data_IF_566450142937
#
_entry.id   IF_566450142937
#
_cell.length_a   1.000
_cell.length_b   1.000
_cell.length_c   1.000
_cell.angle_alpha   90.00
_cell.angle_beta   90.00
_cell.angle_gamma   90.00
#
_symmetry.space_group_name_H-M   'P 1'
#
loop_
_entity.id
_entity.type
_entity.pdbx_description
1 polymer ?
#
# COMPACT_ATOMS: atom_id res chain seq x y z
N UNK A 1 37.02 -28.29 -47.69
CA UNK A 1 36.76 -27.64 -46.98
C UNK A 1 35.93 -27.53 -46.18
N UNK A 2 35.88 -28.24 -44.98
CA UNK A 2 34.77 -27.79 -44.16
C UNK A 2 34.63 -26.57 -42.90
N UNK A 3 33.85 -25.65 -43.08
CA UNK A 3 33.61 -25.11 -42.07
C UNK A 3 33.41 -25.44 -41.09
N UNK A 4 34.34 -24.63 -39.36
CA UNK A 4 33.90 -25.33 -38.54
C UNK A 4 32.38 -24.37 -38.07
N UNK A 5 31.52 -25.18 -37.17
CA UNK A 5 30.26 -24.93 -37.30
C UNK A 5 30.45 -24.07 -35.53
N UNK A 6 30.16 -23.23 -35.33
CA UNK A 6 30.20 -21.91 -34.17
C UNK A 6 30.14 -22.61 -33.33
N UNK A 7 30.59 -23.15 -31.89
CA UNK A 7 29.50 -23.19 -30.78
C UNK A 7 28.55 -22.19 -30.13
N UNK A 8 27.75 -22.88 -29.94
CA UNK A 8 27.12 -22.27 -28.91
C UNK A 8 27.18 -21.50 -28.13
N UNK A 9 26.76 -20.61 -27.94
CA UNK A 9 27.38 -19.43 -26.64
C UNK A 9 26.77 -20.41 -25.36
N UNK A 10 27.35 -20.82 -24.69
CA UNK A 10 26.82 -20.87 -23.36
C UNK A 10 26.69 -19.67 -22.63
N UNK A 11 25.33 -19.62 -22.68
CA UNK A 11 24.71 -18.80 -21.64
C UNK A 11 25.24 -18.80 -20.58
N UNK A 12 25.81 -17.85 -19.71
CA UNK A 12 26.81 -17.73 -18.48
C UNK A 12 24.92 -17.93 -17.53
N UNK A 13 25.15 -19.01 -16.05
CA UNK A 13 23.27 -18.91 -15.45
C UNK A 13 23.25 -17.64 -14.89
N UNK A 14 21.84 -16.85 -15.01
CA UNK A 14 21.86 -15.91 -14.70
C UNK A 14 21.54 -15.80 -13.41
N UNK A 15 22.31 -14.81 -12.18
CA UNK A 15 22.16 -15.13 -10.70
C UNK A 15 20.58 -15.15 -10.83
N UNK A 16 19.93 -16.25 -10.35
CA UNK A 16 18.78 -15.89 -9.46
C UNK A 16 18.17 -14.81 -8.62
N UNK A 17 17.57 -14.02 -9.10
CA UNK A 17 16.66 -12.78 -8.17
C UNK A 17 15.92 -13.14 -6.80
N UNK A 18 17.25 -12.83 -5.53
CA UNK A 18 17.20 -12.69 -4.39
C UNK A 18 15.63 -11.99 -3.90
N UNK A 19 14.75 -12.79 -2.63
CA UNK A 19 13.64 -12.36 -2.60
C UNK A 19 13.56 -12.15 -1.05
N UNK A 20 13.15 -10.84 -0.60
CA UNK A 20 12.87 -10.55 1.15
C UNK A 20 11.75 -10.38 1.47
N UNK A 21 10.71 -10.81 2.71
CA UNK A 21 9.72 -10.58 2.58
C UNK A 21 9.73 -9.45 3.93
N UNK A 22 9.14 -8.60 4.08
CA UNK A 22 8.67 -7.19 4.44
C UNK A 22 7.75 -6.68 5.12
N UNK A 23 7.63 -7.27 7.20
CA UNK A 23 6.39 -6.18 7.52
C UNK A 23 7.01 -5.39 8.42
N UNK A 24 5.75 -4.40 8.13
CA UNK A 24 5.88 -3.05 9.42
C UNK A 24 5.24 -3.23 10.25
N UNK A 25 5.31 -3.03 11.48
CA UNK A 25 4.99 -3.21 12.84
C UNK A 25 5.20 -1.89 13.87
N UNK A 26 3.72 -1.73 13.64
CA UNK A 26 4.02 -0.77 15.25
C UNK A 26 2.98 -0.95 16.27
N UNK A 27 3.19 -1.24 17.49
CA UNK A 27 2.17 -1.50 18.58
C UNK A 27 1.38 -2.65 18.51
N UNK A 28 1.50 -3.77 17.47
CA UNK A 28 1.02 -4.76 17.26
C UNK A 28 1.95 -6.29 16.81
N UNK A 29 2.37 -6.10 17.80
CA UNK A 29 3.82 -7.39 17.60
C UNK A 29 2.84 -8.73 17.67
N UNK A 30 1.66 -9.39 17.83
CA UNK A 30 1.07 -10.54 18.05
C UNK A 30 0.44 -10.57 16.68
N UNK A 31 0.02 -10.17 15.76
CA UNK A 31 -0.51 -9.80 14.41
C UNK A 31 0.47 -9.44 13.49
N UNK A 32 1.47 -8.88 13.65
CA UNK A 32 2.66 -8.48 13.28
C UNK A 32 3.85 -9.93 12.67
N UNK A 33 4.33 -10.84 13.78
CA UNK A 33 4.77 -11.71 14.10
C UNK A 33 3.47 -13.21 13.42
N UNK A 34 2.45 -12.97 13.47
CA UNK A 34 1.34 -14.20 12.91
C UNK A 34 1.67 -13.68 11.04
N UNK A 35 1.35 -12.20 10.82
CA UNK A 35 1.90 -12.27 9.43
C UNK A 35 3.07 -12.52 9.48
N UNK A 36 4.53 -12.63 9.22
CA UNK A 36 5.16 -12.98 8.97
C UNK A 36 5.78 -14.59 9.19
N UNK A 37 5.42 -15.59 9.95
CA UNK A 37 5.18 -16.34 10.46
C UNK A 37 4.07 -17.17 9.33
N UNK A 38 3.23 -16.35 8.84
CA UNK A 38 2.65 -17.35 7.53
C UNK A 38 3.80 -17.08 6.65
N UNK A 39 4.35 -16.47 6.42
CA UNK A 39 4.79 -16.28 5.18
C UNK A 39 6.27 -16.77 5.42
N UNK A 40 6.92 -17.39 6.75
CA UNK A 40 7.76 -18.51 6.66
C UNK A 40 7.59 -19.98 6.90
N UNK A 41 6.58 -20.16 7.20
CA UNK A 41 5.66 -21.76 7.28
C UNK A 41 5.16 -22.03 5.54
N UNK A 42 5.05 -20.99 4.76
CA UNK A 42 4.81 -21.21 3.42
C UNK A 42 5.46 -21.54 2.83
N UNK A 43 6.70 -20.67 3.03
CA UNK A 43 7.89 -20.87 1.86
C UNK A 43 9.08 -21.59 2.12
N UNK A 44 9.15 -22.03 4.06
CA UNK A 44 10.47 -22.44 4.62
C UNK A 44 10.40 -23.88 3.87
N UNK A 45 9.40 -24.96 4.01
CA UNK A 45 9.32 -25.87 3.55
C UNK A 45 10.07 -26.57 1.96
N UNK A 46 10.24 -25.47 1.07
CA UNK A 46 10.50 -25.20 -0.35
C UNK A 46 11.78 -24.81 -0.36
N UNK A 47 12.71 -24.97 0.40
CA UNK A 47 13.65 -24.29 0.56
C UNK A 47 15.12 -24.72 0.01
N UNK A 48 14.56 -26.07 -1.06
CA UNK A 48 15.27 -26.91 -1.75
C UNK A 48 16.00 -25.95 -3.17
N UNK A 49 14.96 -25.04 -3.35
CA UNK A 49 15.47 -23.83 -4.40
C UNK A 49 15.73 -22.83 -3.76
N UNK A 50 16.56 -22.05 -4.28
CA UNK A 50 16.56 -20.33 -4.02
C UNK A 50 15.23 -19.61 -3.64
N UNK A 51 14.91 -20.00 -2.15
CA UNK A 51 13.68 -19.42 -1.56
C UNK A 51 14.03 -17.62 -1.18
N UNK A 52 13.60 -17.45 -0.47
CA UNK A 52 13.15 -16.63 0.40
C UNK A 52 14.46 -16.04 1.22
N UNK A 53 15.42 -14.94 0.93
CA UNK A 53 16.40 -14.88 1.35
C UNK A 53 16.77 -13.99 2.57
N UNK A 54 15.40 -13.11 3.22
CA UNK A 54 15.19 -12.66 4.02
C UNK A 54 14.13 -12.31 4.81
N UNK A 55 13.28 -12.72 5.91
CA UNK A 55 12.67 -12.26 6.69
C UNK A 55 12.69 -11.32 7.65
N UNK A 56 11.66 -9.97 7.32
CA UNK A 56 12.62 -8.90 8.06
C UNK A 56 11.18 -8.28 8.62
N UNK A 57 10.65 -8.00 10.03
CA UNK A 57 9.52 -7.25 10.72
C UNK A 57 10.57 -6.23 10.97
N UNK A 58 10.01 -5.08 10.32
CA UNK A 58 10.22 -3.28 10.96
C UNK A 58 9.40 -3.14 11.89
N UNK A 59 9.79 -2.73 13.43
CA UNK A 59 8.97 -2.25 14.48
C UNK A 59 9.47 -0.72 14.13
N UNK A 60 8.74 0.07 14.04
CA UNK A 60 8.76 1.65 13.99
C UNK A 60 8.43 1.77 15.73
N UNK A 61 9.35 1.64 16.19
CA UNK A 61 9.73 2.39 17.30
C UNK A 61 8.41 2.49 18.50
N UNK A 62 8.07 1.01 18.59
CA UNK A 62 6.85 0.28 19.55
C UNK A 62 7.12 0.97 21.19
N UNK A 63 5.89 1.18 21.95
CA UNK A 63 6.15 1.35 23.34
C UNK A 63 6.63 -0.34 24.24
N UNK A 64 6.03 -1.21 23.87
CA UNK A 64 6.58 -1.99 24.07
C UNK A 64 7.80 -3.14 23.28
N UNK A 65 8.45 -3.51 24.54
CA UNK A 65 9.97 -4.32 23.66
C UNK A 65 9.19 -5.18 22.58
N UNK A 66 10.41 -5.80 21.65
CA UNK A 66 10.24 -7.14 20.92
C UNK A 66 9.67 -8.13 22.06
N UNK A 67 9.14 -9.17 21.61
CA UNK A 67 8.93 -10.83 22.69
C UNK A 67 10.02 -10.81 22.12
N UNK A 68 10.14 -12.09 23.40
CA UNK A 68 11.84 -12.57 23.18
C UNK A 68 11.61 -13.75 22.51
N UNK A 69 10.41 -14.21 22.23
CA UNK A 69 10.30 -15.84 21.85
C UNK A 69 10.02 -15.79 19.87
N UNK A 70 10.97 -14.51 19.20
CA UNK A 70 10.72 -14.75 17.99
C UNK A 70 11.72 -15.61 17.49
N UNK A 71 10.83 -16.13 16.25
CA UNK A 71 11.79 -17.00 15.60
C UNK A 71 12.76 -16.94 14.67
N UNK A 72 13.80 -17.43 15.05
CA UNK A 72 15.73 -17.14 14.68
C UNK A 72 15.73 -16.58 12.94
N UNK A 73 14.76 -16.99 12.22
CA UNK A 73 14.53 -17.09 10.77
C UNK A 73 14.09 -15.40 10.19
N UNK A 74 13.67 -14.21 11.29
CA UNK A 74 13.16 -13.53 11.33
C UNK A 74 13.78 -12.20 12.06
N UNK A 75 14.24 -11.77 10.89
CA UNK A 75 15.34 -10.46 11.64
C UNK A 75 14.36 -9.47 12.00
N UNK A 76 14.59 -8.74 12.95
CA UNK A 76 13.67 -7.59 13.94
C UNK A 76 14.64 -6.49 13.69
N UNK A 77 14.56 -5.33 13.09
CA UNK A 77 14.97 -4.14 13.12
C UNK A 77 13.94 -2.86 13.70
N UNK A 78 14.69 -2.47 14.40
CA UNK A 78 13.71 -1.34 15.43
C UNK A 78 14.11 -0.25 15.32
N UNK A 79 13.13 1.14 14.99
CA UNK A 79 13.28 2.68 15.44
C UNK A 79 13.66 2.70 16.54
N UNK A 80 14.23 4.23 16.78
CA UNK A 80 14.08 4.47 18.14
C UNK A 80 12.90 4.77 18.51
N UNK A 81 12.39 5.78 17.50
CA UNK A 81 11.04 6.53 17.90
C UNK A 81 9.73 6.16 16.74
N UNK A 82 8.72 6.30 17.01
CA UNK A 82 8.06 6.34 16.07
C UNK A 82 7.96 7.30 14.74
N UNK A 83 8.36 7.09 13.82
CA UNK A 83 8.17 7.94 12.21
C UNK A 83 7.17 8.07 11.36
N UNK A 84 6.16 7.08 11.83
CA UNK A 84 4.58 7.13 10.99
C UNK A 84 4.83 6.17 9.64
N UNK A 85 3.96 5.70 9.06
CA UNK A 85 4.15 4.70 8.59
C UNK A 85 4.97 4.89 7.05
N UNK A 86 4.61 6.17 6.63
CA UNK A 86 5.31 5.91 5.02
C UNK A 86 7.05 6.40 5.58
N UNK A 87 7.16 6.87 6.08
CA UNK A 87 8.84 7.43 6.62
C UNK A 87 9.14 6.00 7.48
N UNK A 88 8.90 5.05 8.20
CA UNK A 88 9.05 4.01 8.91
C UNK A 88 9.36 3.35 7.26
N UNK A 89 8.22 2.89 6.34
CA UNK A 89 8.58 1.77 5.14
C UNK A 89 10.00 2.29 4.30
N UNK A 90 9.96 3.73 4.04
CA UNK A 90 11.28 4.44 3.59
C UNK A 90 12.74 3.76 4.47
N UNK A 91 12.33 4.23 5.55
CA UNK A 91 13.45 3.17 6.47
C UNK A 91 14.30 1.65 6.30
N UNK A 92 12.65 0.98 6.46
CA UNK A 92 13.01 -0.56 6.04
C UNK A 92 12.95 -0.99 4.88
N UNK A 93 12.86 -0.46 3.56
CA UNK A 93 13.09 -0.38 2.92
C UNK A 93 15.34 -0.43 1.82
N UNK A 94 15.22 0.76 3.40
CA UNK A 94 16.55 0.69 2.95
C UNK A 94 17.54 -0.22 3.58
N UNK A 95 17.14 -0.89 4.46
CA UNK A 95 17.81 -2.05 5.12
C UNK A 95 17.54 -3.27 4.40
N UNK A 96 16.73 -3.59 3.12
CA UNK A 96 16.38 -4.33 2.71
C UNK A 96 17.74 -4.82 1.32
N UNK A 97 17.88 -6.17 1.48
CA UNK A 97 19.22 -6.94 0.74
C UNK A 97 18.98 -7.42 -0.67
N UNK A 98 17.64 -7.98 -0.52
CA UNK A 98 17.03 -8.64 -1.63
C UNK A 98 16.82 -7.82 -3.47
N UNK A 99 17.01 -8.68 -3.89
CA UNK A 99 16.74 -7.89 -5.27
C UNK A 99 15.21 -7.60 -5.42
N UNK A 100 13.95 -8.44 -4.76
CA UNK A 100 12.88 -8.32 -5.01
C UNK A 100 12.14 -8.34 -3.64
N UNK A 101 11.34 -7.26 -3.19
CA UNK A 101 10.62 -7.32 -1.97
C UNK A 101 9.45 -7.49 -1.75
N UNK A 102 8.72 -8.26 -1.15
CA UNK A 102 7.27 -8.39 -0.77
C UNK A 102 7.43 -7.83 0.24
N UNK A 103 5.98 -7.00 0.45
CA UNK A 103 5.67 -6.53 1.53
C UNK A 103 3.94 -6.42 1.39
N UNK A 104 4.05 -7.28 3.45
CA UNK A 104 2.52 -7.30 3.42
C UNK A 104 2.36 -6.11 5.11
N UNK A 105 1.68 -5.69 5.15
CA UNK A 105 0.84 -4.96 6.21
C UNK A 105 0.78 -6.18 7.75
N UNK A 106 1.05 -5.57 8.62
CA UNK A 106 1.07 -6.04 9.63
C UNK A 106 -0.53 -7.37 10.23
N UNK A 107 -1.49 -6.97 9.36
CA UNK A 107 -2.91 -7.34 9.47
C UNK A 107 -2.94 -8.49 7.90
N UNK A 108 -1.94 -8.46 7.25
CA UNK A 108 -2.05 -9.05 5.84
C UNK A 108 -0.95 -10.50 6.22
N UNK A 109 -1.87 -11.56 5.89
CA UNK A 109 -1.39 -12.72 6.15
C UNK A 109 -1.34 -13.58 4.44
N UNK A 110 -0.73 -14.11 3.85
CA UNK A 110 -0.39 -14.99 2.61
C UNK A 110 -1.01 -16.16 3.01
N UNK A 111 -1.96 -16.71 1.98
CA UNK A 111 -2.78 -18.00 1.71
C UNK A 111 -2.36 -19.20 0.79
N UNK A 112 -1.31 -18.44 -0.12
CA UNK A 112 -0.33 -19.48 -0.82
C UNK A 112 0.83 -18.99 -0.88
N UNK A 113 1.78 -19.85 -1.23
CA UNK A 113 3.13 -20.20 -1.56
C UNK A 113 3.30 -19.07 -3.10
N UNK A 114 4.09 -18.27 -2.86
CA UNK A 114 4.32 -17.06 -3.35
C UNK A 114 5.95 -16.73 -4.07
N UNK A 115 6.96 -17.17 -3.58
CA UNK A 115 8.24 -16.91 -3.68
C UNK A 115 8.63 -17.04 -5.10
N UNK A 116 8.34 -18.79 -6.14
CA UNK A 116 8.57 -19.06 -6.61
C UNK A 116 7.80 -18.39 -8.26
N UNK A 117 6.69 -17.42 -7.91
CA UNK A 117 5.65 -17.38 -8.81
C UNK A 117 6.28 -15.79 -8.87
N UNK A 118 6.43 -14.84 -7.80
CA UNK A 118 7.11 -13.78 -7.86
C UNK A 118 8.63 -13.93 -8.57
N UNK A 119 9.59 -14.64 -8.74
CA UNK A 119 10.71 -14.50 -9.23
C UNK A 119 10.44 -14.83 -10.46
N UNK A 120 9.72 -16.00 -11.13
CA UNK A 120 9.76 -16.06 -12.17
C UNK A 120 8.75 -15.20 -13.25
N UNK A 121 8.10 -14.21 -12.42
CA UNK A 121 7.42 -12.95 -13.38
C UNK A 121 8.14 -12.01 -13.51
N UNK A 122 9.48 -11.47 -12.12
CA UNK A 122 10.07 -10.68 -12.19
C UNK A 122 11.59 -10.75 -13.66
N UNK A 123 11.29 -12.44 -13.42
CA UNK A 123 13.00 -13.06 -14.28
C UNK A 123 12.51 -12.93 -16.16
N UNK A 124 11.11 -13.16 -15.64
CA UNK A 124 10.86 -12.99 -17.14
C UNK A 124 10.28 -11.32 -18.03
N UNK A 125 10.59 -10.74 -16.70
CA UNK A 125 10.69 -9.06 -17.77
C UNK A 125 11.25 -8.35 -17.11
N UNK A 126 12.50 -7.77 -17.44
CA UNK A 126 13.36 -6.96 -16.58
C UNK A 126 12.62 -5.32 -16.34
N UNK A 127 11.55 -5.13 -16.90
CA UNK A 127 10.68 -3.72 -17.15
C UNK A 127 9.54 -3.80 -15.59
N UNK A 128 9.71 -4.96 -15.17
CA UNK A 128 8.58 -5.68 -14.23
C UNK A 128 8.85 -4.66 -12.94
N UNK A 129 8.38 -4.01 -12.66
CA UNK A 129 8.64 -3.24 -11.33
C UNK A 129 7.86 -3.36 -10.40
N UNK A 130 6.42 -4.25 -10.33
CA UNK A 130 5.79 -4.07 -9.19
C UNK A 130 4.55 -5.53 -9.96
N UNK A 131 4.48 -6.02 -8.37
CA UNK A 131 3.45 -7.39 -8.53
C UNK A 131 2.47 -6.60 -7.21
N UNK A 132 1.21 -6.66 -7.78
CA UNK A 132 0.14 -6.40 -7.00
C UNK A 132 -0.85 -7.97 -6.43
N UNK A 133 -0.92 -8.14 -5.30
CA UNK A 133 -1.79 -9.70 -4.89
C UNK A 133 -2.86 -9.38 -4.97
N UNK A 134 -4.31 -10.18 -4.96
CA UNK A 134 -5.38 -9.99 -4.46
C UNK A 134 -5.34 -10.42 -3.11
N UNK A 135 -6.25 -9.35 -2.53
CA UNK A 135 -6.30 -9.64 -0.90
C UNK A 135 -8.24 -9.90 -0.94
N UNK A 136 -8.26 -11.01 0.12
CA UNK A 136 -9.60 -11.32 0.32
C UNK A 136 -10.08 -11.33 2.10
N UNK A 137 -11.01 -11.30 2.50
CA UNK A 137 -11.66 -10.69 3.98
C UNK A 137 -12.03 -12.52 3.91
N UNK A 138 -12.35 -12.64 5.36
CA UNK A 138 -12.81 -13.47 6.57
C UNK A 138 -14.05 -15.16 5.10
N UNK A 139 -14.13 -14.40 4.05
CA UNK A 139 -15.06 -15.00 3.57
C UNK A 139 -14.62 -15.49 2.30
N UNK A 140 -13.66 -14.97 1.73
CA UNK A 140 -12.73 -15.16 0.32
C UNK A 140 -13.08 -14.59 -0.45
N UNK A 141 -13.93 -13.29 -0.21
CA UNK A 141 -14.33 -12.44 -0.84
C UNK A 141 -13.37 -11.38 -1.24
N UNK A 142 -12.93 -11.12 -2.62
CA UNK A 142 -12.19 -10.11 -3.26
C UNK A 142 -12.22 -8.75 -2.41
N UNK A 143 -10.78 -8.06 -2.19
CA UNK A 143 -10.95 -6.87 -0.92
C UNK A 143 -10.57 -5.75 -2.20
N UNK A 144 -10.24 -4.68 -1.66
CA UNK A 144 -9.39 -3.53 -2.07
C UNK A 144 -7.87 -3.51 -2.28
N UNK A 145 -7.13 -4.45 -2.73
CA UNK A 145 -5.76 -4.49 -2.74
C UNK A 145 -5.32 -4.09 -4.24
N UNK A 146 -6.26 -4.12 -5.61
CA UNK A 146 -5.77 -3.91 -6.31
C UNK A 146 -6.87 -2.41 -7.25
N UNK A 147 -6.21 -1.09 -7.20
CA UNK A 147 -6.71 -0.02 -7.37
C UNK A 147 -6.20 0.57 -8.61
N UNK A 148 -7.62 1.73 -9.46
CA UNK A 148 -7.00 2.12 -10.03
C UNK A 148 -6.37 3.74 -9.64
N UNK A 149 -5.76 4.11 -10.29
CA UNK A 149 -5.28 5.78 -9.91
C UNK A 149 -6.53 6.83 -10.16
N UNK A 150 -6.84 8.07 -9.01
CA UNK A 150 -7.55 8.54 -8.73
C UNK A 150 -7.61 9.81 -9.54
N UNK A 151 -9.12 10.31 -9.49
CA UNK A 151 -9.28 11.35 -9.96
C UNK A 151 -9.94 12.55 -9.02
N UNK A 152 -9.75 13.80 -9.49
CA UNK A 152 -10.15 15.14 -8.79
C UNK A 152 -11.70 14.70 -7.96
N UNK A 153 -12.16 13.75 -8.93
CA UNK A 153 -13.77 13.69 -8.75
C UNK A 153 -14.01 12.80 -7.21
N UNK A 154 -12.71 12.02 -6.96
CA UNK A 154 -12.89 11.55 -5.36
C UNK A 154 -12.57 12.35 -3.93
N UNK A 155 -12.28 13.78 -4.57
CA UNK A 155 -12.29 14.50 -3.76
C UNK A 155 -13.59 15.45 -3.72
N UNK A 156 -13.92 15.93 -4.74
CA UNK A 156 -15.41 16.28 -4.96
C UNK A 156 -16.70 16.06 -4.37
N UNK A 157 -16.85 15.08 -4.76
CA UNK A 157 -17.90 14.11 -4.44
C UNK A 157 -17.89 13.57 -3.29
N UNK A 158 -16.62 13.29 -2.69
CA UNK A 158 -16.40 12.60 -1.50
C UNK A 158 -16.28 10.41 -1.49
N UNK A 159 -15.83 10.40 -0.43
CA UNK A 159 -15.73 8.82 -0.66
C UNK A 159 -16.83 8.29 -0.71
N UNK A 160 -18.23 8.17 -0.12
CA UNK A 160 -19.15 7.49 -0.39
C UNK A 160 -19.94 7.92 -1.86
N UNK A 161 -19.94 8.71 -2.23
CA UNK A 161 -20.93 9.23 -3.58
C UNK A 161 -20.00 9.11 -4.72
N UNK A 162 -18.63 8.89 -4.57
CA UNK A 162 -17.68 8.47 -5.34
C UNK A 162 -17.68 7.06 -5.95
N UNK A 163 -18.26 6.05 -4.74
CA UNK A 163 -18.10 4.73 -4.74
C UNK A 163 -19.05 4.05 -5.66
N UNK A 164 -20.61 5.27 -5.63
CA UNK A 164 -21.62 5.14 -6.29
C UNK A 164 -21.69 4.91 -7.63
N UNK A 165 -20.57 5.95 -8.20
CA UNK A 165 -20.22 6.42 -9.37
C UNK A 165 -19.92 5.20 -10.29
N UNK A 166 -20.27 4.95 -11.68
CA UNK A 166 -20.04 4.15 -12.16
C UNK A 166 -18.31 4.28 -12.43
N UNK A 167 -17.41 3.20 -11.98
CA UNK A 167 -15.80 2.98 -12.12
C UNK A 167 -15.32 2.54 -13.97
N UNK A 168 -14.65 3.58 -14.09
CA UNK A 168 -13.50 2.52 -15.16
C UNK A 168 -13.16 1.39 -14.74
N UNK A 169 -13.12 0.12 -15.31
CA UNK A 169 -12.33 -0.94 -15.54
C UNK A 169 -10.45 -0.29 -14.85
N UNK A 170 -9.91 -1.60 -14.20
CA UNK A 170 -8.69 -1.54 -13.85
C UNK A 170 -8.19 -2.17 -15.01
N UNK A 171 -6.88 -1.63 -15.80
CA UNK A 171 -6.39 -1.89 -16.65
C UNK A 171 -5.13 -1.83 -16.35
N UNK A 172 -4.27 -2.06 -17.14
CA UNK A 172 -2.15 -1.83 -16.98
C UNK A 172 -1.77 -0.63 -16.90
N UNK A 173 -2.98 0.27 -17.81
CA UNK A 173 -2.45 1.63 -17.86
C UNK A 173 -2.77 2.56 -16.29
N UNK A 174 -3.46 2.08 -15.52
CA UNK A 174 -4.31 2.70 -14.41
C UNK A 174 -4.31 1.69 -13.26
N UNK A 175 -3.13 0.72 -13.02
CA UNK A 175 -3.50 -0.03 -12.09
C UNK A 175 -2.37 0.57 -11.24
N UNK A 176 -2.76 0.03 -9.72
CA UNK A 176 -1.96 0.56 -8.49
C UNK A 176 -2.14 -0.48 -7.69
N UNK A 177 -1.11 -1.18 -7.09
CA UNK A 177 -1.21 -1.93 -5.97
C UNK A 177 -1.27 -1.18 -4.51
N UNK A 178 -2.10 -2.19 -3.60
CA UNK A 178 -1.89 -1.34 -2.64
C UNK A 178 -0.42 -2.26 -1.51
N UNK A 179 0.20 -0.98 -0.49
CA UNK A 179 1.71 -1.47 -0.17
C UNK A 179 1.14 -2.96 0.60
N UNK A 180 0.30 -2.92 1.48
CA UNK A 180 -0.10 -4.20 1.90
C UNK A 180 0.15 -5.72 1.27
N UNK A 181 0.08 -5.64 0.28
CA UNK A 181 0.06 -6.87 -0.59
C UNK A 181 0.16 -6.29 -1.93
N UNK A 182 1.94 -6.64 -1.82
CA UNK A 182 2.41 -6.22 -3.44
C UNK A 182 4.07 -6.77 -3.05
N UNK A 183 4.49 -7.07 -4.51
CA UNK A 183 5.96 -7.43 -4.42
C UNK A 183 6.55 -6.34 -5.28
N UNK A 184 8.05 -5.76 -5.45
CA UNK A 184 8.65 -4.41 -6.03
C UNK A 184 10.11 -4.98 -6.48
N UNK A 185 10.08 -5.09 -7.72
CA UNK A 185 11.63 -4.57 -7.81
C UNK A 185 12.95 -3.89 -7.13
N UNK A 186 13.51 -3.73 -6.03
CA UNK A 186 14.48 -2.48 -5.51
C UNK A 186 14.78 -1.45 -6.23
N UNK A 187 15.43 -2.37 -7.53
CA UNK A 187 15.91 -1.89 -8.77
C UNK A 187 14.71 -0.43 -9.02
N UNK A 188 13.73 -0.70 -9.70
CA UNK A 188 12.74 0.14 -9.83
C UNK A 188 12.30 1.15 -8.81
N UNK A 189 12.29 0.46 -7.27
CA UNK A 189 11.98 1.26 -6.04
C UNK A 189 13.25 2.21 -6.16
N UNK A 190 14.21 2.08 -6.20
CA UNK A 190 15.10 3.49 -6.30
C UNK A 190 14.96 3.98 -7.42
N UNK A 191 15.14 3.52 -8.84
CA UNK A 191 15.00 4.26 -9.63
C UNK A 191 13.62 5.61 -9.78
N UNK A 192 12.47 5.31 -9.16
CA UNK A 192 11.64 6.36 -8.93
C UNK A 192 11.79 7.36 -7.62
N UNK A 193 12.95 7.19 -6.56
CA UNK A 193 13.03 7.68 -5.05
C UNK A 193 12.30 6.73 -4.34
N UNK A 194 12.11 5.68 -4.60
CA UNK A 194 11.00 4.85 -3.05
C UNK A 194 9.46 5.40 -2.82
N UNK A 195 9.71 5.16 -1.87
CA UNK A 195 8.21 5.38 -0.79
C UNK A 195 8.49 6.81 -0.85
N UNK A 196 7.13 7.54 -0.98
CA UNK A 196 7.49 9.26 -0.61
C UNK A 196 6.95 9.47 0.88
N UNK A 197 8.09 9.56 1.65
CA UNK A 197 7.88 10.15 3.20
C UNK A 197 6.94 11.14 3.58
N UNK A 198 6.39 12.05 2.96
CA UNK A 198 5.43 13.31 2.71
C UNK A 198 4.37 12.84 2.70
N UNK A 199 3.85 11.56 2.98
CA UNK A 199 2.41 11.19 3.15
C UNK A 199 2.01 10.48 4.45
N UNK A 200 1.16 10.96 5.00
CA UNK A 200 0.88 10.53 6.28
C UNK A 200 0.51 8.43 6.14
N UNK A 201 -0.37 8.26 5.68
CA UNK A 201 -0.05 6.54 5.67
C UNK A 201 -1.45 5.89 4.52
N UNK A 202 -2.14 7.02 3.62
CA UNK A 202 -2.84 6.79 2.96
C UNK A 202 -2.29 7.71 1.34
N UNK A 203 -2.50 6.43 0.45
CA UNK A 203 -1.99 7.02 -1.05
C UNK A 203 -0.66 6.92 -1.30
N UNK A 204 0.44 6.68 -0.54
CA UNK A 204 1.56 6.40 -0.66
C UNK A 204 1.79 5.20 -1.94
N UNK A 205 0.90 4.26 -1.98
CA UNK A 205 1.33 3.17 -2.75
C UNK A 205 0.83 3.48 -3.82
N UNK A 206 -0.25 4.29 -4.41
CA UNK A 206 -0.98 5.11 -5.50
C UNK A 206 -0.05 6.13 -6.13
N UNK A 207 1.08 6.43 -5.31
CA UNK A 207 1.81 7.35 -5.36
C UNK A 207 2.96 6.77 -6.24
N UNK A 208 3.58 5.67 -5.48
CA UNK A 208 4.47 4.50 -6.19
C UNK A 208 4.23 3.94 -7.03
N UNK A 209 3.28 3.30 -7.28
CA UNK A 209 2.62 2.64 -8.43
C UNK A 209 2.65 3.44 -9.66
N UNK A 210 1.69 4.88 -9.59
CA UNK A 210 2.19 6.13 -10.53
C UNK A 210 3.62 6.26 -10.88
N UNK A 211 4.27 6.64 -9.98
CA UNK A 211 5.54 7.25 -10.46
C UNK A 211 6.65 6.01 -11.22
N UNK A 212 6.47 4.02 -10.85
CA UNK A 212 6.71 3.49 -11.45
C UNK A 212 6.23 3.74 -13.15
N UNK A 213 4.92 3.62 -13.49
CA UNK A 213 4.68 4.01 -14.91
C UNK A 213 5.08 4.96 -15.81
N UNK A 214 5.24 6.31 -14.86
CA UNK A 214 6.22 7.40 -15.55
C UNK A 214 6.82 7.54 -16.15
N UNK A 215 7.55 6.15 -15.33
CA UNK A 215 9.58 5.87 -15.35
C UNK A 215 9.16 4.57 -16.58
N UNK A 216 8.12 4.15 -16.90
CA UNK A 216 8.77 2.59 -17.86
C UNK A 216 7.98 1.89 -17.22
N UNK A 217 8.36 1.50 -15.75
CA UNK A 217 8.07 0.48 -15.37
C UNK A 217 6.72 -0.47 -15.34
N UNK A 218 6.73 -1.89 -15.53
CA UNK A 218 5.25 -2.36 -15.79
C UNK A 218 4.88 -2.83 -14.48
N UNK A 219 3.28 -2.73 -13.99
CA UNK A 219 2.71 -3.11 -12.66
C UNK A 219 2.00 -4.20 -13.39
N UNK A 220 1.81 -5.36 -13.06
CA UNK A 220 0.82 -6.45 -13.00
C UNK A 220 0.02 -6.67 -11.95
N UNK A 221 -1.17 -7.33 -12.25
CA UNK A 221 -1.63 -7.92 -10.86
C UNK A 221 -1.77 -9.70 -10.83
N UNK A 222 -1.45 -10.02 -9.66
CA UNK A 222 -1.21 -11.39 -9.75
C UNK A 222 -2.26 -12.12 -8.75
N UNK A 223 -3.62 -12.31 -9.34
CA UNK A 223 -4.72 -12.48 -8.42
C UNK A 223 -4.76 -13.73 -8.01
N UNK A 224 -3.38 -14.80 -8.89
CA UNK A 224 -3.48 -16.49 -8.10
C UNK A 224 -2.67 -16.60 -6.88
N UNK A 225 -1.99 -15.23 -6.05
CA UNK A 225 -1.40 -14.82 -5.00
C UNK A 225 -2.34 -14.27 -4.04
N UNK A 226 -2.89 -14.96 -3.39
CA UNK A 226 -3.63 -14.88 -2.43
C UNK A 226 -3.37 -14.48 -1.22
N UNK A 227 -3.81 -13.09 -0.50
CA UNK A 227 -3.44 -12.83 0.68
C UNK A 227 -4.63 -12.53 1.72
N UNK A 228 -4.76 -13.00 2.88
CA UNK A 228 -6.16 -12.55 4.06
C UNK A 228 -5.46 -11.10 4.26
N UNK A 229 -6.17 -10.14 3.93
CA UNK A 229 -6.27 -8.83 5.03
C UNK A 229 -7.20 -8.58 5.95
N UNK A 230 -7.19 -8.49 7.16
CA UNK A 230 -8.29 -8.09 7.85
C UNK A 230 -8.97 -6.77 7.82
N UNK A 231 -8.00 -6.07 7.18
CA UNK A 231 -9.04 -4.55 6.81
C UNK A 231 -9.42 -3.72 7.80
N UNK A 232 -8.87 -2.37 8.75
CA UNK A 232 -9.29 -1.66 9.36
C UNK A 232 -9.51 -2.19 10.89
N UNK A 233 -8.00 -2.91 11.27
CA UNK A 233 -8.10 -3.76 12.61
C UNK A 233 -7.38 -2.26 13.89
N UNK A 234 -7.04 -1.14 12.72
CA UNK A 234 -6.61 -0.10 13.81
C UNK A 234 -7.93 0.56 14.37
N UNK A 235 -8.62 0.57 15.52
CA UNK A 235 -9.76 1.74 15.54
C UNK A 235 -9.75 3.27 15.71
N UNK A 236 -10.14 4.03 14.74
CA UNK A 236 -10.34 4.98 14.42
C UNK A 236 -11.42 6.23 14.25
N UNK A 237 -11.12 7.11 14.88
CA UNK A 237 -12.68 7.62 14.93
C UNK A 237 -12.72 8.46 13.50
N UNK A 238 -13.71 8.62 12.88
CA UNK A 238 -14.02 8.72 11.46
C UNK A 238 -13.68 9.97 10.92
N UNK A 239 -13.95 11.34 11.90
CA UNK A 239 -13.17 12.59 11.70
C UNK A 239 -11.98 12.63 11.54
N UNK A 240 -11.12 11.75 12.31
CA UNK A 240 -9.64 11.54 11.82
C UNK A 240 -9.17 10.95 10.57
N UNK A 241 -9.71 9.64 10.30
CA UNK A 241 -9.98 8.41 8.80
C UNK A 241 -10.18 9.78 7.90
N UNK A 242 -11.16 10.44 7.76
CA UNK A 242 -11.43 11.35 6.77
C UNK A 242 -10.83 12.55 6.47
N UNK A 243 -10.63 13.25 7.71
CA UNK A 243 -9.19 14.16 7.02
C UNK A 243 -8.18 13.54 6.49
N UNK A 244 -7.91 12.64 7.05
CA UNK A 244 -6.24 11.85 6.59
C UNK A 244 -6.52 11.87 5.53
N UNK A 245 -7.47 11.36 4.71
CA UNK A 245 -7.72 10.46 3.40
C UNK A 245 -8.16 12.35 2.63
N UNK A 246 -8.71 12.96 3.01
CA UNK A 246 -8.68 14.36 2.17
C UNK A 246 -7.05 15.40 2.17
N UNK A 247 -6.21 14.71 3.43
CA UNK A 247 -4.88 15.43 2.97
C UNK A 247 -4.05 14.70 2.12
N UNK A 248 -3.97 13.28 2.27
CA UNK A 248 -3.12 12.55 1.41
C UNK A 248 -3.81 12.35 0.02
N UNK A 249 -5.02 12.47 -0.48
CA UNK A 249 -5.36 12.54 -1.71
C UNK A 249 -5.04 13.80 -2.61
N UNK A 250 -5.66 15.08 -1.51
CA UNK A 250 -4.90 16.20 -2.03
C UNK A 250 -3.67 16.29 -2.64
N UNK A 251 -2.67 15.95 -1.83
CA UNK A 251 -1.18 16.03 -1.85
C UNK A 251 -1.35 14.91 -3.22
N UNK A 252 -1.37 13.64 -3.24
CA UNK A 252 -1.14 12.95 -3.90
C UNK A 252 -1.60 13.88 -6.13
N UNK A 253 -3.00 13.97 -5.78
CA UNK A 253 -3.42 14.52 -6.89
C UNK A 253 -2.68 15.73 -7.23
N UNK A 254 -2.37 17.06 -6.49
CA UNK A 254 -1.65 18.16 -6.71
C UNK A 254 -0.10 17.81 -6.98
N UNK A 255 0.61 16.79 -6.76
CA UNK A 255 1.89 16.47 -7.26
C UNK A 255 1.72 15.50 -8.62
N UNK A 256 0.69 15.10 -8.59
CA UNK A 256 0.44 14.11 -10.39
C UNK A 256 -0.07 15.13 -10.96
N UNK A 257 -0.26 16.20 -10.51
CA UNK A 257 -0.97 17.49 -12.17
C UNK A 257 -2.32 16.77 -12.34
N UNK A 258 -3.25 15.93 -11.43
CA UNK A 258 -4.60 15.74 -11.52
C UNK A 258 -5.47 16.47 -11.04
N UNK A 259 -5.13 17.75 -10.72
CA UNK A 259 -6.44 19.03 -10.57
C UNK A 259 -6.00 19.79 -11.37
N UNK A 260 -7.55 19.94 -12.61
CA UNK A 260 -7.52 20.83 -13.45
C UNK A 260 -7.74 22.95 -13.12
N UNK A 261 -8.34 22.86 -11.74
CA UNK A 261 -8.21 24.27 -11.29
C UNK A 261 -8.41 23.97 -9.67
N UNK A 262 -7.58 24.44 -9.54
CA UNK A 262 -7.40 24.52 -7.71
C UNK A 262 -8.54 25.40 -6.81
N UNK A 263 -8.49 26.33 -7.66
CA UNK A 263 -9.34 27.38 -6.96
C UNK A 263 -11.13 26.70 -7.46
N UNK A 264 -10.87 26.44 -8.38
CA UNK A 264 -12.39 25.93 -8.19
C UNK A 264 -13.05 24.57 -7.91
N UNK A 265 -12.11 23.79 -8.08
CA UNK A 265 -11.57 22.33 -7.03
C UNK A 265 -11.64 22.20 -5.27
N UNK A 266 -11.57 23.44 -4.61
CA UNK A 266 -11.34 24.07 -3.39
C UNK A 266 -13.04 24.32 -2.96
N UNK A 267 -13.42 25.12 -3.81
CA UNK A 267 -14.67 25.91 -3.92
C UNK A 267 -15.79 25.49 -3.72
N UNK A 268 -15.90 23.98 -4.79
CA UNK A 268 -16.97 22.87 -4.67
C UNK A 268 -16.58 22.58 -3.77
N UNK A 269 -15.81 21.62 -3.19
CA UNK A 269 -15.35 20.99 -2.17
C UNK A 269 -15.82 21.40 -0.62
N UNK A 270 -15.37 23.04 -0.75
CA UNK A 270 -16.02 23.85 0.55
C UNK A 270 -17.24 24.00 0.67
N UNK A 271 -18.27 24.13 -0.37
CA UNK A 271 -19.64 24.45 -0.29
C UNK A 271 -20.28 22.85 -0.25
N UNK A 272 -19.78 22.50 -0.73
CA UNK A 272 -19.92 21.00 -0.58
C UNK A 272 -20.27 20.21 0.84
N UNK A 273 -18.78 20.34 1.50
CA UNK A 273 -18.91 20.25 3.05
C UNK A 273 -19.65 21.20 3.81
N UNK A 274 -19.77 22.63 3.74
CA UNK A 274 -20.75 23.35 4.52
C UNK A 274 -22.58 23.08 4.50
N UNK A 275 -22.40 22.13 2.97
CA UNK A 275 -24.06 21.49 2.65
C UNK A 275 -24.20 20.16 4.18
N UNK A 276 -23.02 19.25 3.59
CA UNK A 276 -23.36 18.33 4.82
C UNK A 276 -23.53 18.39 5.88
N UNK A 277 -22.30 19.65 6.71
CA UNK A 277 -22.33 19.88 8.07
C UNK A 277 -23.68 20.42 8.22
N UNK A 278 -23.81 21.44 7.14
CA UNK A 278 -26.01 21.83 7.66
C UNK A 278 -26.97 20.47 7.57
N UNK A 279 -27.00 19.56 6.61
CA UNK A 279 -28.02 18.55 6.68
C UNK A 279 -27.52 17.74 8.12
N UNK A 280 -26.11 17.32 8.53
CA UNK A 280 -26.18 17.18 9.76
C UNK A 280 -26.44 17.77 10.79
N UNK A 281 -26.61 19.03 11.15
CA UNK A 281 -26.91 19.43 12.16
C UNK A 281 -28.46 19.72 12.33
N UNK A 282 -29.16 19.71 11.40
CA UNK A 282 -30.29 19.98 10.95
C UNK A 282 -31.38 18.80 11.34
N UNK A 283 -30.73 17.84 10.69
CA UNK A 283 -31.28 16.26 10.48
C UNK A 283 -30.76 15.13 11.21
N UNK A 284 -29.22 15.07 11.41
CA UNK A 284 -28.51 14.34 12.47
C UNK A 284 -29.17 13.40 13.38
N UNK A 285 -29.95 14.50 14.47
CA UNK A 285 -30.46 13.79 15.39
C UNK A 285 -31.63 12.79 15.08
N UNK A 286 -32.60 12.93 13.67
CA UNK A 286 -33.45 11.97 12.98
C UNK A 286 -33.24 10.79 12.37
N UNK A 287 -31.56 11.01 12.21
CA UNK A 287 -30.70 10.10 11.50
C UNK A 287 -29.99 8.99 11.97
N UNK A 288 -29.44 9.52 12.91
CA UNK A 288 -28.43 8.59 14.11
C UNK A 288 -29.00 8.51 15.49
N UNK A 289 -28.76 7.20 16.23
CA UNK A 289 -29.16 6.84 17.40
C UNK A 289 -28.67 7.64 18.02
N UNK A 290 -27.07 7.41 17.73
CA UNK A 290 -26.36 7.59 18.82
C UNK A 290 -25.48 9.54 18.48
N UNK A 291 -25.76 10.03 19.79
CA UNK A 291 -25.58 11.46 19.49
C UNK A 291 -23.76 11.68 19.31
N UNK A 292 -22.93 10.39 20.08
CA UNK A 292 -21.55 10.50 19.93
C UNK A 292 -20.77 10.43 18.28
N UNK A 293 -22.00 9.48 17.44
CA UNK A 293 -21.16 9.46 16.46
C UNK A 293 -22.38 10.69 15.50
N UNK A 294 -23.00 11.31 15.72
CA UNK A 294 -23.37 12.61 14.99
C UNK A 294 -22.28 13.26 15.40
N UNK A 295 -22.34 13.37 16.39
CA UNK A 295 -21.08 14.49 16.80
C UNK A 295 -19.36 14.48 16.31
N UNK A 296 -18.86 13.37 16.47
CA UNK A 296 -17.80 12.84 15.04
C UNK A 296 -17.71 13.35 13.96
N UNK A 297 -19.25 13.12 13.33
CA UNK A 297 -19.39 13.40 11.84
C UNK A 297 -19.56 14.95 11.87
N UNK A 298 -20.23 15.71 12.09
CA UNK A 298 -20.26 17.40 12.13
C UNK A 298 -18.63 17.60 12.42
N UNK A 299 -17.79 17.19 13.58
CA UNK A 299 -16.78 17.71 14.11
C UNK A 299 -15.66 17.39 12.64
N UNK A 300 -15.96 16.13 11.91
CA UNK A 300 -15.13 15.59 10.88
C UNK A 300 -15.16 16.38 9.62
N UNK A 301 -16.56 16.99 9.53
CA UNK A 301 -16.70 18.19 8.65
C UNK A 301 -16.52 19.35 8.77
N UNK A 302 -16.42 20.14 9.83
CA UNK A 302 -15.72 20.99 9.98
C UNK A 302 -14.26 20.83 10.10
N UNK A 303 -13.66 20.34 10.57
CA UNK A 303 -11.98 19.83 10.56
C UNK A 303 -11.63 20.03 9.54
N UNK A 304 -12.37 19.15 8.25
CA UNK A 304 -12.26 19.43 6.56
C UNK A 304 -12.53 20.55 6.38
N UNK A 305 -13.19 21.12 6.47
CA UNK A 305 -13.47 22.90 5.48
C UNK A 305 -12.77 23.58 6.30
N UNK A 306 -11.57 23.35 7.83
CA UNK A 306 -10.81 24.35 8.40
C UNK A 306 -9.57 23.79 7.31
N UNK A 307 -9.29 22.76 7.62
CA UNK A 307 -7.79 21.71 6.68
C UNK A 307 -7.70 22.56 5.47
N UNK A 308 -9.38 22.34 4.33
CA UNK A 308 -9.66 22.75 2.91
C UNK A 308 -9.10 24.28 2.73
N UNK A 309 -9.92 24.90 3.55
CA UNK A 309 -9.62 26.48 3.57
C UNK A 309 -8.03 27.38 3.86
N UNK A 310 -7.21 26.28 4.48
CA UNK A 310 -6.15 27.10 4.99
C UNK A 310 -4.86 26.13 4.06
N UNK A 311 -5.11 25.01 3.72
CA UNK A 311 -3.81 24.36 2.66
C UNK A 311 -4.15 23.98 1.19
N UNK A 312 -5.31 23.99 1.00
CA UNK A 312 -5.99 23.71 -0.86
C UNK A 312 -5.62 25.05 -1.51
N UNK A 313 -4.15 25.51 -1.75
CA UNK A 313 -3.53 26.70 -2.19
C UNK A 313 -3.06 26.02 -3.92
#
# INVERSE_FOLDING_TARGET
MEHPVSAADASVPRAQLSIGVLVLNYNTWDIALRAIGAAVELEYPRITEPGITEFVLFDDGSPSPAPDNIDGRIRVIRNQENRGFAKALVVAFAQMKSDIVVLFDSDAFPLVPFAAKVREQFEADENLGQIGFQSEDEKGSPTESLMKEPTQWSLILGQALYARVPQRPITPSNLCAIAGCMATRIKAYRNVGGIDGNFDMLDLDLDYSMRLRRNNWKIVADESIRVFHVGGGTPQLQSKRILRFYKCRWYLLRKHGRIRSVTLTRAIILTRLRIEKLVLQLFGPYLFRNPEILADKVLGRQNLISYCRDNYR
#
